data_IF_386668190602
#
_entry.id   IF_386668190602
#
_cell.length_a   1.000
_cell.length_b   1.000
_cell.length_c   1.000
_cell.angle_alpha   90.00
_cell.angle_beta   90.00
_cell.angle_gamma   90.00
#
_symmetry.space_group_name_H-M   'P 1'
#
loop_
_entity.id
_entity.type
_entity.pdbx_description
1 polymer ?
#
# COMPACT_ATOMS: atom_id res chain seq x y z
N UNK A 1 20.67 33.97 -50.37
CA UNK A 1 19.64 33.44 -51.65
C UNK A 1 20.38 31.79 -51.26
N UNK A 2 21.47 31.74 -52.71
CA UNK A 2 21.83 30.42 -52.72
C UNK A 2 23.21 30.16 -51.84
N UNK A 3 24.09 31.05 -51.75
CA UNK A 3 25.35 30.96 -50.52
C UNK A 3 24.50 30.39 -49.22
N UNK A 4 23.86 31.64 -49.15
CA UNK A 4 23.17 31.06 -47.59
C UNK A 4 22.00 29.64 -47.14
N UNK A 5 21.57 28.92 -47.94
CA UNK A 5 21.24 28.18 -48.31
C UNK A 5 21.85 26.86 -48.32
N UNK A 6 22.89 27.29 -48.94
CA UNK A 6 24.38 25.50 -48.59
C UNK A 6 24.97 25.77 -47.51
N UNK A 7 25.10 27.51 -47.06
CA UNK A 7 25.77 27.80 -45.89
C UNK A 7 24.84 26.48 -44.64
N UNK A 8 23.72 27.24 -44.44
CA UNK A 8 22.40 26.39 -43.63
C UNK A 8 22.62 25.19 -43.48
N UNK A 9 22.85 24.58 -45.18
CA UNK A 9 22.41 23.06 -45.67
C UNK A 9 23.70 22.23 -44.77
N UNK A 10 25.10 23.11 -45.03
CA UNK A 10 26.43 22.26 -44.04
C UNK A 10 26.24 22.40 -42.91
N UNK A 11 25.50 23.56 -42.27
CA UNK A 11 25.48 23.58 -40.63
C UNK A 11 25.08 22.34 -40.31
N UNK A 12 23.53 21.87 -40.66
CA UNK A 12 22.58 21.06 -40.40
C UNK A 12 23.33 19.72 -40.87
N UNK A 13 24.11 19.32 -42.09
CA UNK A 13 25.25 18.12 -41.90
C UNK A 13 25.80 17.78 -40.89
N UNK A 14 26.58 19.23 -40.11
CA UNK A 14 27.31 18.84 -38.57
C UNK A 14 26.65 18.57 -37.96
N UNK A 15 25.49 19.16 -37.43
CA UNK A 15 24.70 19.26 -36.27
C UNK A 15 24.02 17.47 -36.49
N UNK A 16 24.07 17.38 -37.43
CA UNK A 16 23.36 15.87 -37.85
C UNK A 16 24.46 14.63 -37.23
N UNK A 17 26.36 15.11 -37.88
CA UNK A 17 26.77 13.91 -37.70
C UNK A 17 27.11 14.15 -36.12
N UNK A 18 27.31 14.92 -35.33
CA UNK A 18 27.56 15.45 -33.41
C UNK A 18 26.75 14.65 -33.19
N UNK A 19 25.01 14.83 -33.43
CA UNK A 19 24.51 13.73 -32.97
C UNK A 19 24.49 12.43 -33.12
N UNK A 20 24.88 12.14 -34.24
CA UNK A 20 25.27 10.48 -34.83
C UNK A 20 26.38 10.42 -33.80
N UNK A 21 27.15 10.74 -33.60
CA UNK A 21 28.35 10.31 -32.66
C UNK A 21 28.07 9.80 -31.60
N UNK A 22 26.95 11.39 -30.94
CA UNK A 22 26.48 10.92 -29.47
C UNK A 22 25.67 10.11 -29.81
N UNK A 23 25.23 9.54 -30.25
CA UNK A 23 23.83 8.17 -30.12
C UNK A 23 25.10 7.38 -30.05
N UNK A 24 26.27 6.85 -30.81
CA UNK A 24 27.34 5.76 -31.19
C UNK A 24 27.83 6.49 -29.30
N UNK A 25 28.23 7.10 -28.87
CA UNK A 25 29.00 6.90 -28.14
C UNK A 25 27.98 6.35 -26.86
N UNK A 26 26.86 6.99 -26.50
CA UNK A 26 25.63 6.27 -25.77
C UNK A 26 25.75 5.43 -25.81
N UNK A 27 25.60 4.74 -26.89
CA UNK A 27 25.52 2.91 -27.46
C UNK A 27 26.60 2.61 -27.13
N UNK A 28 27.75 2.39 -26.94
CA UNK A 28 28.90 2.00 -26.16
C UNK A 28 28.80 2.01 -24.91
N UNK A 29 28.58 3.14 -24.55
CA UNK A 29 28.41 2.77 -23.08
C UNK A 29 27.45 2.09 -22.17
N UNK A 30 26.21 2.12 -23.29
CA UNK A 30 25.16 0.94 -22.55
C UNK A 30 25.01 0.02 -22.93
N UNK A 31 26.63 -0.47 -24.14
CA UNK A 31 26.89 -1.89 -24.30
C UNK A 31 28.21 -2.58 -23.18
N UNK A 32 29.06 -1.23 -22.70
CA UNK A 32 30.41 -1.51 -21.97
C UNK A 32 29.43 -1.84 -20.11
N UNK A 33 28.33 -0.87 -20.27
CA UNK A 33 27.57 -1.09 -19.08
C UNK A 33 26.88 -2.51 -18.59
N UNK A 34 25.99 -3.22 -19.75
CA UNK A 34 25.69 -4.79 -20.00
C UNK A 34 26.98 -5.93 -19.56
N UNK A 35 28.01 -5.16 -20.28
CA UNK A 35 29.41 -6.11 -20.07
C UNK A 35 29.86 -6.30 -18.58
N UNK A 36 29.88 -5.15 -18.39
CA UNK A 36 30.03 -4.75 -16.61
C UNK A 36 29.25 -5.22 -16.06
N UNK A 37 28.01 -4.94 -16.25
CA UNK A 37 26.92 -6.39 -15.08
C UNK A 37 27.01 -8.08 -15.24
N UNK A 38 27.23 -8.19 -16.33
CA UNK A 38 27.30 -9.59 -17.17
C UNK A 38 28.64 -10.43 -16.33
N UNK A 39 29.45 -9.20 -15.95
CA UNK A 39 30.78 -10.07 -15.39
C UNK A 39 30.75 -10.14 -13.81
N UNK A 40 30.01 -8.80 -13.49
CA UNK A 40 29.43 -8.81 -11.87
C UNK A 40 28.83 -10.25 -11.72
N UNK A 41 27.70 -10.65 -12.35
CA UNK A 41 26.72 -11.58 -12.12
C UNK A 41 27.54 -12.86 -12.20
N UNK A 42 28.51 -13.50 -13.23
CA UNK A 42 29.41 -14.41 -12.95
C UNK A 42 29.70 -14.63 -11.84
N UNK A 43 30.77 -13.03 -11.37
CA UNK A 43 31.43 -13.75 -10.20
C UNK A 43 30.45 -13.77 -8.64
N UNK A 44 29.71 -13.35 -8.81
CA UNK A 44 28.29 -13.55 -7.71
C UNK A 44 28.24 -15.53 -7.81
N UNK A 45 27.94 -15.45 -9.36
CA UNK A 45 27.36 -17.28 -9.40
C UNK A 45 28.58 -18.62 -9.33
N UNK A 46 29.70 -17.60 -8.94
CA UNK A 46 30.92 -18.66 -8.79
C UNK A 46 31.05 -18.32 -7.57
N UNK A 47 30.80 -17.37 -6.26
CA UNK A 47 31.02 -17.00 -5.34
C UNK A 47 29.97 -17.97 -4.55
N UNK A 48 28.92 -17.97 -4.97
CA UNK A 48 27.58 -18.71 -4.56
C UNK A 48 27.73 -20.18 -4.86
N UNK A 49 28.60 -21.01 -5.59
CA UNK A 49 28.85 -22.39 -6.10
C UNK A 49 29.87 -22.62 -5.22
N UNK A 50 30.97 -21.87 -5.06
CA UNK A 50 32.01 -21.79 -3.14
C UNK A 50 31.62 -21.98 -1.98
N UNK A 51 30.44 -21.27 -2.18
CA UNK A 51 29.74 -20.96 -0.93
C UNK A 51 28.75 -22.62 -0.46
N UNK A 52 28.42 -22.95 -1.09
CA UNK A 52 27.47 -24.22 -1.62
C UNK A 52 28.13 -25.25 -1.15
N UNK A 53 29.71 -25.69 -2.05
CA UNK A 53 30.40 -26.35 -1.89
C UNK A 53 31.52 -26.21 -0.34
N UNK A 54 31.90 -25.44 0.30
CA UNK A 54 32.17 -24.95 1.37
C UNK A 54 31.01 -25.49 2.54
N UNK A 55 29.87 -25.59 2.31
CA UNK A 55 28.26 -25.79 3.24
C UNK A 55 28.43 -26.89 3.17
N UNK A 56 28.47 -27.83 2.11
CA UNK A 56 28.76 -29.52 1.84
C UNK A 56 29.55 -30.31 2.52
N UNK A 57 31.00 -29.67 2.46
CA UNK A 57 32.34 -30.17 2.94
C UNK A 57 31.74 -30.08 4.57
N UNK A 58 31.48 -28.95 5.05
CA UNK A 58 31.02 -28.65 6.45
C UNK A 58 30.01 -29.98 6.59
N UNK A 59 28.92 -30.40 6.29
CA UNK A 59 28.21 -31.02 6.49
C UNK A 59 28.42 -32.97 6.23
N UNK A 60 29.81 -32.93 5.62
CA UNK A 60 30.53 -34.31 5.91
C UNK A 60 31.73 -34.84 6.36
N UNK A 61 32.05 -33.56 7.02
CA UNK A 61 32.89 -33.59 8.15
C UNK A 61 32.46 -34.05 9.64
N UNK A 62 31.06 -34.09 9.61
CA UNK A 62 30.48 -34.16 11.01
C UNK A 62 30.84 -35.64 10.93
N UNK A 63 31.38 -36.04 12.48
CA UNK A 63 31.81 -37.42 12.85
C UNK A 63 30.47 -38.30 13.45
N UNK A 64 30.47 -39.52 12.46
CA UNK A 64 29.03 -40.18 12.67
C UNK A 64 29.11 -40.75 14.59
N UNK A 65 28.13 -39.84 15.35
CA UNK A 65 28.30 -40.39 16.33
C UNK A 65 27.13 -41.44 16.40
N UNK A 66 27.84 -42.74 17.03
CA UNK A 66 27.10 -44.20 17.25
C UNK A 66 25.79 -43.81 18.12
N UNK A 67 25.18 -43.54 17.69
CA UNK A 67 23.64 -44.30 18.03
C UNK A 67 23.02 -45.04 17.21
N UNK A 68 22.54 -46.32 17.89
CA UNK A 68 21.62 -47.21 17.48
C UNK A 68 20.10 -47.42 17.69
N UNK A 69 19.47 -47.78 16.88
CA UNK A 69 18.20 -48.33 17.14
C UNK A 69 17.33 -47.50 17.88
N UNK A 70 15.61 -47.77 17.44
CA UNK A 70 14.84 -48.33 16.66
C UNK A 70 14.23 -47.49 15.78
N UNK A 71 13.21 -48.42 14.82
CA UNK A 71 11.57 -47.32 14.56
C UNK A 71 11.77 -47.00 13.39
N UNK A 72 10.84 -47.87 12.56
CA UNK A 72 9.28 -47.44 11.40
C UNK A 72 9.67 -46.36 10.57
N UNK A 73 9.76 -46.57 9.35
CA UNK A 73 9.18 -46.36 7.91
C UNK A 73 7.82 -46.19 7.84
N UNK A 74 7.57 -45.08 6.99
CA UNK A 74 6.77 -45.19 5.81
C UNK A 74 6.87 -43.48 5.20
N UNK A 75 6.52 -44.21 3.93
CA UNK A 75 6.34 -42.84 2.73
C UNK A 75 5.91 -41.42 2.85
N UNK A 76 6.04 -40.40 2.26
CA UNK A 76 6.77 -40.06 0.60
C UNK A 76 6.31 -38.73 0.58
N UNK A 77 6.30 -37.57 -0.56
CA UNK A 77 6.92 -37.73 -1.67
C UNK A 77 8.28 -36.90 -2.25
N UNK A 78 7.63 -35.94 -3.07
CA UNK A 78 9.30 -35.51 -3.82
C UNK A 78 8.76 -33.78 -3.35
N UNK A 79 10.39 -32.91 -3.64
CA UNK A 79 10.42 -31.50 -3.25
C UNK A 79 10.45 -30.58 -4.65
N UNK A 80 10.93 -29.54 -4.93
CA UNK A 80 11.71 -28.40 -5.98
C UNK A 80 12.42 -27.44 -5.66
N UNK A 81 13.13 -27.13 -6.77
CA UNK A 81 14.43 -26.19 -6.64
C UNK A 81 14.51 -25.07 -6.73
N UNK A 82 15.54 -24.04 -6.44
CA UNK A 82 15.51 -22.58 -6.86
C UNK A 82 14.86 -21.68 -7.25
N UNK A 83 14.82 -20.97 -6.96
CA UNK A 83 14.68 -19.50 -7.31
C UNK A 83 15.60 -18.06 -7.54
N UNK A 84 16.52 -17.99 -8.14
CA UNK A 84 17.37 -16.76 -7.96
C UNK A 84 16.49 -15.48 -8.73
N UNK A 85 16.19 -14.68 -6.89
CA UNK A 85 15.81 -13.25 -7.86
C UNK A 85 16.34 -12.44 -7.95
N UNK A 86 16.26 -11.97 -9.66
CA UNK A 86 16.87 -11.21 -10.10
C UNK A 86 15.78 -9.70 -9.58
N UNK A 87 16.54 -8.77 -8.80
CA UNK A 87 16.05 -7.58 -8.24
C UNK A 87 15.43 -6.76 -8.86
N UNK A 88 14.34 -6.76 -9.91
CA UNK A 88 13.66 -5.94 -10.15
C UNK A 88 12.01 -5.92 -9.27
N UNK A 89 11.56 -4.44 -9.40
CA UNK A 89 10.91 -4.73 -8.99
C UNK A 89 9.23 -5.25 -9.67
N UNK A 90 8.42 -6.08 -8.96
CA UNK A 90 7.12 -6.75 -9.89
C UNK A 90 6.56 -5.46 -10.64
N UNK A 91 6.26 -5.05 -11.85
CA UNK A 91 5.44 -4.32 -12.40
C UNK A 91 3.78 -5.05 -12.70
N UNK A 92 3.50 -4.37 -12.19
CA UNK A 92 2.20 -4.85 -11.47
C UNK A 92 1.13 -4.80 -12.86
N UNK A 93 0.34 -6.11 -13.13
CA UNK A 93 -0.34 -5.87 -14.59
C UNK A 93 -1.86 -5.49 -14.05
N UNK A 94 -1.81 -4.61 -15.14
CA UNK A 94 -3.40 -3.55 -14.98
C UNK A 94 -5.25 -4.48 -14.84
N UNK A 95 -4.42 -5.64 -15.04
CA UNK A 95 -6.00 -7.14 -14.70
C UNK A 95 -5.82 -8.14 -13.97
N UNK A 96 -7.08 -7.82 -13.65
CA UNK A 96 -7.64 -8.56 -12.21
C UNK A 96 -7.01 -10.18 -13.01
N UNK A 97 -6.84 -10.76 -11.33
CA UNK A 97 -6.17 -12.61 -11.96
C UNK A 97 -7.49 -12.92 -12.05
N UNK A 98 -7.41 -13.86 -13.42
CA UNK A 98 -8.25 -14.95 -13.97
C UNK A 98 -8.72 -15.77 -13.23
N UNK A 99 -7.81 -16.59 -11.95
CA UNK A 99 -8.10 -17.60 -11.19
C UNK A 99 -9.01 -16.35 -10.48
N UNK A 100 -8.91 -15.52 -9.64
CA UNK A 100 -9.34 -14.76 -8.62
C UNK A 100 -10.99 -14.45 -9.39
N UNK A 101 -10.99 -13.95 -10.67
CA UNK A 101 -12.09 -13.60 -11.32
C UNK A 101 -13.15 -14.23 -11.73
N UNK A 102 -12.69 -15.75 -11.78
CA UNK A 102 -13.65 -16.80 -11.83
C UNK A 102 -13.57 -17.70 -10.91
N UNK A 103 -12.77 -17.87 -9.36
CA UNK A 103 -13.24 -18.36 -8.54
C UNK A 103 -13.44 -17.65 -6.88
N UNK A 104 -12.90 -16.44 -6.72
CA UNK A 104 -13.17 -15.61 -5.81
C UNK A 104 -11.68 -16.01 -5.11
N UNK A 105 -10.85 -16.77 -5.18
CA UNK A 105 -9.61 -17.25 -4.80
C UNK A 105 -8.50 -17.03 -5.93
N UNK A 106 -7.63 -17.06 -5.37
CA UNK A 106 -6.38 -17.18 -5.83
C UNK A 106 -5.30 -17.79 -5.02
N UNK A 107 -4.38 -19.15 -6.05
CA UNK A 107 -3.66 -20.10 -4.73
C UNK A 107 -2.54 -19.45 -5.33
N UNK A 108 -1.67 -18.62 -6.34
CA UNK A 108 -0.50 -18.10 -6.89
C UNK A 108 0.10 -17.31 -5.60
N UNK A 109 0.85 -18.04 -5.10
CA UNK A 109 2.09 -16.94 -4.03
C UNK A 109 2.63 -15.76 -4.28
N UNK A 110 2.73 -15.47 -5.82
CA UNK A 110 3.69 -14.34 -6.57
C UNK A 110 2.59 -13.87 -7.03
N UNK A 111 0.91 -13.94 -6.81
CA UNK A 111 -0.08 -13.56 -8.21
C UNK A 111 0.40 -11.64 -8.51
N UNK A 112 1.17 -11.45 -9.97
CA UNK A 112 1.08 -10.03 -10.27
C UNK A 112 -0.07 -9.24 -10.71
N UNK A 113 -1.42 -9.75 -10.85
CA UNK A 113 -2.18 -9.18 -11.50
C UNK A 113 -3.60 -8.91 -9.79
N UNK A 114 -3.79 -7.97 -10.39
CA UNK A 114 -4.71 -7.44 -8.86
C UNK A 114 -6.14 -8.24 -8.25
N UNK A 115 -5.97 -8.51 -6.96
CA UNK A 115 -7.23 -9.30 -6.62
C UNK A 115 -8.54 -8.32 -5.70
N UNK A 116 -9.27 -7.83 -7.11
CA UNK A 116 -10.42 -7.21 -6.65
C UNK A 116 -10.82 -6.24 -5.87
N UNK A 117 -9.43 -5.26 -5.19
CA UNK A 117 -10.01 -4.11 -4.60
C UNK A 117 -10.76 -3.35 -5.58
N UNK A 118 -11.67 -2.38 -4.94
CA UNK A 118 -12.20 -1.30 -5.58
C UNK A 118 -11.20 -0.60 -6.34
N UNK A 119 -11.41 -0.35 -7.65
CA UNK A 119 -11.14 1.59 -7.72
C UNK A 119 -11.92 1.93 -8.05
N UNK A 120 -12.69 1.99 -7.71
CA UNK A 120 -13.91 3.34 -7.75
C UNK A 120 -15.32 2.81 -6.84
N UNK A 121 -15.61 3.66 -7.14
CA UNK A 121 -16.89 3.71 -6.14
C UNK A 121 -17.97 4.71 -5.65
N UNK A 122 -18.91 5.22 -4.91
CA UNK A 122 -19.61 5.93 -4.78
C UNK A 122 -19.08 7.19 -3.85
N UNK A 123 -19.41 8.33 -4.58
CA UNK A 123 -18.79 9.54 -3.70
C UNK A 123 -19.49 9.21 -2.41
N UNK A 124 -18.97 9.73 -0.93
CA UNK A 124 -18.70 9.87 0.31
C UNK A 124 -19.06 8.00 1.02
N UNK A 125 -18.77 7.27 -0.13
CA UNK A 125 -19.03 5.56 0.88
C UNK A 125 -17.85 4.72 0.96
N UNK A 126 -17.55 4.34 1.83
CA UNK A 126 -17.00 2.90 2.03
C UNK A 126 -17.09 1.78 1.62
N UNK A 127 -16.30 0.92 1.44
CA UNK A 127 -16.73 -0.20 1.04
C UNK A 127 -16.54 -1.70 1.91
N UNK A 128 -17.28 -2.32 2.08
CA UNK A 128 -17.21 -3.30 3.01
C UNK A 128 -17.66 -4.80 2.37
N UNK A 129 -17.14 -5.50 3.30
CA UNK A 129 -17.50 -7.23 2.77
C UNK A 129 -18.37 -7.76 3.63
N UNK A 130 -18.67 -9.07 4.07
CA UNK A 130 -19.34 -9.63 4.88
C UNK A 130 -19.17 -9.54 6.06
N UNK A 131 -18.09 -9.04 6.76
CA UNK A 131 -17.85 -9.22 7.95
C UNK A 131 -17.91 -7.53 8.40
N UNK A 132 -18.15 -6.82 7.81
CA UNK A 132 -18.15 -5.80 8.18
C UNK A 132 -16.79 -5.00 8.29
N UNK A 133 -15.70 -5.61 7.56
CA UNK A 133 -14.52 -4.91 7.30
C UNK A 133 -14.42 -3.90 6.52
N UNK A 134 -13.81 -2.60 6.57
CA UNK A 134 -13.43 -1.99 5.35
C UNK A 134 -12.63 -2.66 3.97
N UNK A 135 -13.05 -2.23 2.99
CA UNK A 135 -11.63 -3.12 2.08
C UNK A 135 -11.19 -1.65 1.77
N UNK A 136 -10.20 -1.39 1.44
CA UNK A 136 -8.95 -0.84 1.09
C UNK A 136 -9.58 -0.06 -0.57
N UNK A 137 -9.78 1.22 -1.09
CA UNK A 137 -9.63 1.23 -2.45
C UNK A 137 -7.77 0.83 -3.33
N UNK A 138 -7.96 0.75 -4.03
CA UNK A 138 -6.78 -0.13 -4.92
C UNK A 138 -5.97 1.22 -5.13
N UNK A 139 -5.09 1.62 -4.64
CA UNK A 139 -3.68 2.64 -4.37
C UNK A 139 -3.03 1.85 -5.74
N UNK A 140 -2.38 2.52 -6.15
CA UNK A 140 -1.77 2.42 -7.33
C UNK A 140 -0.41 2.75 -6.85
N UNK A 141 0.79 1.67 -6.68
CA UNK A 141 2.09 1.65 -6.68
C UNK A 141 2.88 2.78 -7.06
N UNK A 142 4.11 4.11 -6.43
CA UNK A 142 4.13 4.80 -7.22
C UNK A 142 5.28 4.21 -7.51
N UNK A 143 5.51 4.54 -9.17
CA UNK A 143 7.00 4.32 -9.72
C UNK A 143 8.19 4.25 -8.93
N UNK A 144 9.36 3.40 -9.46
CA UNK A 144 10.44 3.15 -8.48
C UNK A 144 11.09 4.71 -8.54
N UNK A 145 11.53 5.56 -9.47
CA UNK A 145 12.08 6.65 -9.45
C UNK A 145 11.37 8.09 -8.81
N UNK A 146 10.10 7.67 -8.91
CA UNK A 146 9.64 8.89 -7.99
C UNK A 146 10.18 8.50 -6.61
N UNK A 147 9.60 7.17 -6.37
CA UNK A 147 10.02 6.73 -4.84
C UNK A 147 11.49 6.42 -4.26
N UNK A 148 12.52 7.35 -5.74
CA UNK A 148 13.98 6.74 -5.54
C UNK A 148 13.51 8.69 -5.08
N UNK A 149 13.44 9.41 -5.69
CA UNK A 149 13.03 11.28 -5.62
C UNK A 149 12.51 11.41 -4.11
N UNK A 150 11.47 10.71 -3.56
CA UNK A 150 10.71 11.11 -2.59
C UNK A 150 11.25 10.07 -1.43
N UNK A 151 12.50 9.13 -1.38
CA UNK A 151 13.17 8.77 -0.31
C UNK A 151 14.26 9.70 -0.21
N UNK A 152 15.07 10.68 -1.29
CA UNK A 152 16.15 11.54 -1.27
C UNK A 152 15.43 12.82 -0.80
N UNK A 153 14.21 13.17 -1.46
CA UNK A 153 13.74 14.26 -0.71
C UNK A 153 13.40 14.29 1.06
N UNK A 154 12.70 12.60 1.83
CA UNK A 154 13.26 12.50 3.21
C UNK A 154 14.64 12.69 3.81
N UNK A 155 15.67 12.84 3.62
CA UNK A 155 16.62 12.93 3.69
C UNK A 155 17.25 14.37 4.29
N UNK A 156 16.75 15.11 3.70
CA UNK A 156 16.81 17.02 4.09
C UNK A 156 15.94 16.57 5.09
N UNK A 157 14.13 16.17 5.26
CA UNK A 157 13.53 16.47 6.50
C UNK A 157 12.20 15.02 6.42
N UNK A 158 11.63 15.04 6.90
CA UNK A 158 10.69 14.40 6.61
C UNK A 158 9.16 15.34 6.80
N UNK A 159 8.58 15.39 5.61
CA UNK A 159 7.52 16.49 5.31
C UNK A 159 6.33 16.00 6.08
N UNK A 160 5.25 16.60 6.90
CA UNK A 160 4.25 16.69 7.24
C UNK A 160 3.20 16.14 6.35
N UNK A 161 2.82 15.04 6.90
CA UNK A 161 1.57 14.17 5.91
C UNK A 161 0.30 14.83 6.15
N UNK A 162 -0.01 15.35 7.39
CA UNK A 162 -1.49 16.31 7.36
C UNK A 162 -1.41 17.62 6.62
N UNK A 163 -0.22 18.59 6.65
CA UNK A 163 -0.20 19.88 6.40
C UNK A 163 -0.04 19.25 4.49
N UNK A 164 0.62 18.81 3.90
CA UNK A 164 0.91 18.00 2.37
C UNK A 164 -0.45 17.72 1.72
N UNK A 165 -0.91 16.95 2.51
CA UNK A 165 -2.18 15.75 1.66
C UNK A 165 -3.72 16.44 2.25
N UNK A 166 -3.87 16.99 3.50
CA UNK A 166 -4.98 17.97 3.99
C UNK A 166 -5.01 19.17 3.66
N UNK A 167 -3.86 19.63 3.60
CA UNK A 167 -3.59 21.60 3.42
C UNK A 167 -3.46 21.84 4.84
N UNK A 168 -3.74 21.45 6.07
CA UNK A 168 -3.53 21.49 7.56
C UNK A 168 -2.81 20.74 8.57
N UNK A 169 -2.30 21.04 9.74
CA UNK A 169 -1.97 20.28 10.82
C UNK A 169 -2.13 21.00 12.04
N UNK A 170 -2.57 20.34 12.79
CA UNK A 170 -3.43 20.82 14.09
C UNK A 170 -1.71 21.45 14.97
N UNK A 171 -0.66 20.62 14.72
CA UNK A 171 0.61 21.16 15.81
C UNK A 171 0.71 22.29 15.08
N UNK A 172 0.55 23.15 14.11
CA UNK A 172 0.74 24.45 13.45
C UNK A 172 2.58 24.60 13.41
N UNK A 173 2.82 25.58 14.19
CA UNK A 173 4.29 25.86 14.22
C UNK A 173 5.21 25.06 14.71
N UNK A 174 4.75 24.39 16.06
CA UNK A 174 4.96 23.45 17.06
C UNK A 174 5.43 21.79 15.87
N UNK A 175 5.01 22.01 14.73
CA UNK A 175 4.94 20.71 14.32
C UNK A 175 6.69 20.13 13.81
N UNK A 176 6.67 18.87 14.57
CA UNK A 176 8.67 18.25 14.03
C UNK A 176 8.77 18.08 12.35
N UNK A 177 7.66 17.81 12.17
CA UNK A 177 7.64 17.76 10.10
C UNK A 177 7.45 18.62 9.72
N UNK A 178 8.32 19.07 8.37
CA UNK A 178 8.61 20.10 7.31
C UNK A 178 7.17 20.58 6.98
N UNK A 179 6.83 21.95 7.01
CA UNK A 179 5.83 22.29 6.41
C UNK A 179 5.78 23.43 5.23
N UNK A 180 6.68 22.53 4.52
CA UNK A 180 6.98 23.57 3.46
C UNK A 180 6.27 23.57 2.12
N UNK A 181 7.10 24.49 1.14
CA UNK A 181 6.15 24.82 -0.19
C UNK A 181 5.01 23.48 -0.40
N UNK A 182 4.05 23.83 -1.66
CA UNK A 182 3.19 22.81 -2.14
C UNK A 182 4.30 21.95 -2.59
N UNK A 183 4.51 20.53 -2.44
CA UNK A 183 4.53 19.50 -3.22
C UNK A 183 4.11 19.35 -4.35
N UNK A 184 4.89 18.44 -5.25
CA UNK A 184 4.10 17.57 -6.45
C UNK A 184 3.15 16.39 -5.88
N UNK A 185 2.26 16.37 -6.77
CA UNK A 185 1.61 15.26 -7.01
C UNK A 185 1.79 13.92 -7.01
N UNK A 186 3.16 13.60 -7.57
CA UNK A 186 3.92 12.48 -7.64
C UNK A 186 4.14 12.33 -6.43
N UNK A 187 4.80 13.49 -5.04
CA UNK A 187 5.37 13.09 -3.99
C UNK A 187 3.71 12.81 -3.06
N UNK A 188 3.05 13.39 -3.16
CA UNK A 188 1.88 13.30 -2.77
C UNK A 188 1.64 11.82 -2.37
N UNK A 189 1.25 10.80 -4.09
CA UNK A 189 1.37 10.04 -3.94
C UNK A 189 2.13 8.62 -3.55
N UNK A 190 3.58 9.25 -3.34
CA UNK A 190 4.52 8.32 -2.42
C UNK A 190 4.12 8.65 -1.13
N UNK A 191 3.54 9.84 -0.26
CA UNK A 191 3.67 10.07 0.59
C UNK A 191 2.16 9.34 1.09
N UNK A 192 1.22 9.05 0.74
CA UNK A 192 -0.06 8.06 0.47
C UNK A 192 0.02 7.02 0.64
N UNK A 193 1.22 6.16 -0.53
CA UNK A 193 1.52 5.02 -0.49
C UNK A 193 2.51 4.42 0.82
N UNK A 194 3.13 5.36 1.26
CA UNK A 194 3.70 4.75 2.87
C UNK A 194 2.86 4.79 3.77
N UNK A 195 1.75 5.84 3.99
CA UNK A 195 0.92 5.59 4.81
C UNK A 195 0.19 4.48 4.78
N UNK A 196 -0.23 3.42 3.05
CA UNK A 196 -1.20 2.52 3.57
C UNK A 196 0.01 1.58 4.02
N UNK A 197 0.60 1.88 4.16
CA UNK A 197 1.42 0.49 4.77
C UNK A 197 1.55 0.60 6.04
N UNK A 198 0.94 1.64 7.13
CA UNK A 198 1.06 1.64 8.13
C UNK A 198 -0.51 1.48 8.50
N UNK A 199 -0.45 0.66 9.91
CA UNK A 199 -1.84 0.26 10.43
C UNK A 199 -2.73 1.40 10.76
N UNK A 200 -3.82 1.09 10.39
CA UNK A 200 -5.12 2.37 10.65
C UNK A 200 -5.39 1.81 12.51
N UNK A 201 -5.81 2.43 13.46
CA UNK A 201 -5.97 2.36 14.72
C UNK A 201 -7.32 1.60 14.99
N UNK A 202 -8.16 2.03 13.95
CA UNK A 202 -9.93 1.32 13.98
C UNK A 202 -9.89 0.03 13.13
N UNK A 203 -8.63 0.09 12.11
CA UNK A 203 -8.56 -1.52 11.08
C UNK A 203 -9.75 -1.61 10.76
N UNK A 204 -10.19 -2.60 10.66
CA UNK A 204 -11.14 -2.65 9.41
C UNK A 204 -12.71 -2.10 10.07
N UNK A 205 -12.41 -2.08 11.16
CA UNK A 205 -13.99 -0.66 11.66
C UNK A 205 -13.99 0.45 11.34
N UNK A 206 -12.86 1.07 10.52
CA UNK A 206 -12.68 2.12 10.40
C UNK A 206 -13.49 2.60 9.05
N UNK A 207 -14.73 3.87 9.51
CA UNK A 207 -15.26 4.62 9.23
C UNK A 207 -14.93 6.17 8.09
N UNK A 208 -13.52 6.35 8.09
CA UNK A 208 -12.78 7.85 7.84
C UNK A 208 -13.36 7.66 6.45
N UNK A 209 -13.63 8.77 5.83
CA UNK A 209 -13.34 8.75 4.56
C UNK A 209 -11.97 9.12 3.66
N UNK A 210 -11.52 10.47 4.75
CA UNK A 210 -10.08 10.28 4.20
C UNK A 210 -8.81 9.44 5.01
N UNK A 211 -8.98 8.43 5.50
CA UNK A 211 -8.18 7.53 6.29
C UNK A 211 -7.20 7.14 4.97
N UNK A 212 -5.96 7.62 5.57
CA UNK A 212 -4.62 7.48 4.43
C UNK A 212 -4.12 6.00 4.65
N UNK A 213 -4.27 5.53 6.02
CA UNK A 213 -3.53 4.00 6.69
C UNK A 213 -4.09 2.99 6.04
N UNK A 214 -3.48 2.03 6.11
CA UNK A 214 -3.68 0.55 5.78
C UNK A 214 -5.11 -0.07 6.70
N UNK A 215 -6.03 -0.51 6.30
CA UNK A 215 -7.15 -1.27 6.97
C UNK A 215 -7.07 -3.18 6.96
N UNK A 216 -6.15 -3.15 5.74
CA UNK A 216 -6.03 -4.92 6.02
C UNK A 216 -4.57 -4.82 4.66
N UNK A 217 -3.78 -6.01 4.72
CA UNK A 217 -3.04 -5.97 4.07
C UNK A 217 -3.50 -6.70 2.44
N UNK A 218 -2.71 -5.68 1.57
CA UNK A 218 -3.13 -6.00 0.10
C UNK A 218 -2.53 -7.37 -0.49
N UNK A 219 -1.37 -7.59 -0.31
CA UNK A 219 -0.36 -8.85 -0.50
C UNK A 219 -1.51 -9.98 -0.12
N UNK A 220 -1.97 -10.72 -1.14
CA UNK A 220 -2.30 -12.25 -0.92
C UNK A 220 -1.31 -12.85 -1.82
N UNK A 221 -1.30 -14.34 -1.48
CA UNK A 221 -0.56 -14.07 -0.05
C UNK A 221 0.82 -12.77 0.53
N UNK A 222 1.25 -12.79 1.91
CA UNK A 222 2.31 -11.38 1.80
C UNK A 222 3.38 -12.60 2.42
N UNK A 223 4.33 -11.96 1.82
CA UNK A 223 5.75 -12.68 1.91
C UNK A 223 6.35 -11.79 3.00
N UNK A 224 6.30 -10.83 3.53
CA UNK A 224 7.05 -9.77 4.23
C UNK A 224 6.56 -10.37 5.96
N UNK A 225 8.12 -10.79 6.11
CA UNK A 225 7.61 -11.49 7.51
C UNK A 225 7.44 -10.66 8.74
N UNK A 226 7.61 -9.32 8.50
CA UNK A 226 7.35 -7.96 9.29
C UNK A 226 6.18 -7.33 9.20
N UNK A 227 5.19 -7.66 8.45
CA UNK A 227 3.94 -7.34 7.77
C UNK A 227 2.73 -7.10 9.01
N UNK A 228 2.63 -5.52 9.50
CA UNK A 228 1.83 -5.37 10.46
C UNK A 228 0.70 -4.62 9.83
N UNK A 229 -0.19 -5.06 8.69
CA UNK A 229 -1.29 -5.28 8.58
C UNK A 229 -1.89 -6.24 8.46
N UNK A 230 -3.78 -6.23 8.86
CA UNK A 230 -4.17 -7.78 8.74
C UNK A 230 -4.17 -8.78 7.76
N UNK A 231 -3.83 -9.60 7.68
CA UNK A 231 -3.93 -10.86 6.48
C UNK A 231 -4.84 -11.64 6.54
N UNK A 232 -5.40 -12.27 5.46
CA UNK A 232 -6.98 -13.27 5.44
C UNK A 232 -8.13 -12.54 5.64
N UNK A 233 -7.99 -11.55 5.14
CA UNK A 233 -9.39 -10.44 4.71
C UNK A 233 -9.97 -10.93 4.13
N UNK A 234 -11.41 -10.92 3.57
CA UNK A 234 -12.07 -11.20 2.22
C UNK A 234 -12.10 -10.17 1.28
N UNK A 235 -11.71 -9.60 0.20
CA UNK A 235 -11.41 -8.15 -0.38
C UNK A 235 -12.44 -7.87 -1.53
N UNK A 236 -13.55 -9.14 -1.21
CA UNK A 236 -15.15 -9.01 -2.08
C UNK A 236 -16.07 -7.75 -1.20
N UNK A 237 -16.33 -6.92 -2.25
CA UNK A 237 -17.13 -6.20 -1.50
C UNK A 237 -18.61 -6.66 -1.86
N UNK A 238 -19.33 -6.51 -0.31
CA UNK A 238 -20.77 -6.73 -0.37
C UNK A 238 -21.62 -5.87 -0.19
N UNK A 239 -21.13 -4.53 0.42
CA UNK A 239 -22.08 -3.29 0.49
C UNK A 239 -21.40 -2.25 0.37
N UNK A 240 -21.84 -0.99 0.55
CA UNK A 240 -21.21 0.14 0.65
C UNK A 240 -22.04 1.00 1.83
N UNK A 241 -21.13 2.12 2.74
CA UNK A 241 -21.83 2.10 3.47
C UNK A 241 -21.27 4.15 3.78
N UNK A 242 -22.34 5.10 4.43
CA UNK A 242 -21.54 6.44 4.36
C UNK A 242 -20.77 6.29 5.11
N UNK A 243 -19.82 7.38 4.94
CA UNK A 243 -18.46 7.81 5.59
C UNK A 243 -19.01 8.19 6.23
N UNK A 244 -18.35 8.45 8.18
CA UNK A 244 -18.72 8.81 9.19
C UNK A 244 -18.39 10.95 9.12
N UNK A 245 -17.04 10.74 8.63
CA UNK A 245 -16.27 12.04 8.80
C UNK A 245 -17.42 12.84 7.89
N UNK A 246 -18.26 12.03 7.04
CA UNK A 246 -18.45 13.26 5.56
C UNK A 246 -19.77 13.75 5.79
N UNK A 247 -19.78 14.77 6.94
CA UNK A 247 -20.34 15.95 7.46
C UNK A 247 -19.16 17.57 6.94
N UNK A 248 -19.43 17.86 5.23
CA UNK A 248 -18.48 18.77 5.27
C UNK A 248 -18.58 19.64 5.60
N UNK A 249 -17.65 20.12 6.58
CA UNK A 249 -17.44 22.05 6.79
C UNK A 249 -17.29 23.15 6.15
N UNK A 250 -18.22 23.22 5.37
CA UNK A 250 -18.53 24.08 4.62
C UNK A 250 -19.84 24.75 4.95
N UNK A 251 -19.72 26.21 5.37
CA UNK A 251 -20.49 26.87 5.89
C UNK A 251 -21.94 27.35 5.42
N UNK A 252 -22.64 26.63 4.04
CA UNK A 252 -23.39 26.47 3.64
C UNK A 252 -24.23 25.32 3.51
N UNK A 253 -25.29 24.43 4.06
CA UNK A 253 -25.91 23.19 4.16
C UNK A 253 -27.07 23.35 5.24
N UNK A 254 -27.78 24.25 5.30
CA UNK A 254 -29.21 24.42 5.89
C UNK A 254 -30.09 23.13 5.61
N UNK A 255 -29.61 21.94 6.28
CA UNK A 255 -30.26 21.09 6.10
C UNK A 255 -31.69 21.30 6.78
N UNK A 256 -33.04 20.99 5.99
CA UNK A 256 -34.40 21.24 6.30
C UNK A 256 -34.48 20.36 7.75
N UNK A 257 -34.93 21.49 8.74
CA UNK A 257 -35.70 20.45 10.31
C UNK A 257 -36.38 19.49 9.93
N UNK A 258 -35.81 18.26 10.31
CA UNK A 258 -37.16 17.59 10.35
C UNK A 258 -38.51 17.38 11.47
N UNK A 259 -39.38 18.23 10.71
CA UNK A 259 -41.06 18.06 11.45
C UNK A 259 -40.68 16.76 12.39
N UNK A 260 -40.14 16.81 13.79
CA UNK A 260 -40.83 15.98 14.57
C UNK A 260 -42.57 16.25 14.75
N UNK A 261 -43.19 15.51 14.03
CA UNK A 261 -44.50 16.05 14.04
C UNK A 261 -44.91 15.25 15.05
N UNK A 262 -45.31 15.92 16.41
CA UNK A 262 -45.36 15.20 18.11
C UNK A 262 -46.74 15.21 17.76
N UNK A 263 -47.56 14.19 17.37
CA UNK A 263 -49.08 13.27 17.33
C UNK A 263 -49.18 13.10 18.83
N UNK A 264 -50.05 13.70 19.54
CA UNK A 264 -50.18 13.25 20.89
C UNK A 264 -51.32 12.79 21.13
N UNK A 265 -51.43 11.45 20.75
CA UNK A 265 -52.64 10.38 21.42
C UNK A 265 -52.74 10.85 23.04
N UNK A 266 -53.98 11.71 23.22
CA UNK A 266 -54.54 11.93 24.75
C UNK A 266 -55.58 10.52 25.37
N UNK A 267 -55.19 9.98 26.35
CA UNK A 267 -55.88 8.82 26.72
C UNK A 267 -56.34 9.02 28.22
N UNK A 268 -57.62 9.14 28.57
CA UNK A 268 -58.18 10.19 29.91
C UNK A 268 -58.65 8.63 30.91
N UNK A 269 -58.28 8.43 31.87
CA UNK A 269 -58.76 7.60 33.06
C UNK A 269 -57.47 6.32 34.14
N UNK A 270 -57.06 5.88 34.67
CA UNK A 270 -58.23 6.00 35.53
C UNK A 270 -58.01 6.20 37.23
N UNK A 271 -58.80 6.79 38.11
CA UNK A 271 -58.27 7.04 39.37
C UNK A 271 -58.09 5.98 40.24
N UNK A 272 -57.30 6.61 41.02
CA UNK A 272 -57.49 5.72 42.86
C UNK A 272 -55.96 5.35 43.58
N UNK A 273 -55.38 5.36 44.17
CA UNK A 273 -56.44 5.56 45.66
C UNK A 273 -54.77 6.06 46.64
N UNK A 274 -55.75 6.48 47.93
CA UNK A 274 -54.43 8.07 48.69
C UNK A 274 -53.86 6.81 49.85
N UNK A 275 -52.90 6.60 50.24
CA UNK A 275 -52.29 6.58 51.33
C UNK A 275 -50.58 7.17 51.01
N UNK A 276 -50.08 7.67 51.91
CA UNK A 276 -50.23 8.75 53.22
C UNK A 276 -49.45 8.17 54.47
N UNK A 277 -48.84 9.15 55.57
CA UNK A 277 -47.50 9.08 55.78
C UNK A 277 -46.03 7.98 54.68
N UNK A 278 -44.75 8.54 55.23
CA UNK A 278 -43.81 9.59 56.15
C UNK A 278 -42.54 9.16 56.13
N UNK A 279 -41.52 9.94 56.57
CA UNK A 279 -41.51 11.20 57.42
C UNK A 279 -39.93 11.50 57.23
N UNK A 280 -39.81 12.53 57.17
CA UNK A 280 -39.02 13.52 57.73
C UNK A 280 -37.22 12.65 58.02
N UNK A 281 -36.15 13.75 56.73
CA UNK A 281 -35.30 14.39 56.94
C UNK A 281 -33.79 13.33 56.91
N UNK A 282 -32.71 13.80 57.31
CA UNK A 282 -31.53 14.75 57.47
C UNK A 282 -30.41 14.74 57.42
N UNK A 283 -29.83 15.87 56.49
CA UNK A 283 -28.27 16.54 56.75
C UNK A 283 -27.09 15.71 56.39
N UNK A 284 -26.15 16.45 55.39
CA UNK A 284 -25.04 16.32 55.17
C UNK A 284 -24.01 15.30 56.50
N UNK A 285 -23.51 14.24 55.23
CA UNK A 285 -21.76 14.16 55.36
C UNK A 285 -20.60 14.10 53.67
#
# INVERSE_FOLDING_TARGET
MSEEFESRLAELREQLRELQQDDDNNLRDFQAAIQKYRHMTMVYAARRVSLIDALNQLMHSQPKAVLSDEIGATSSRPGRADSSSNSRAPEYHKETCWEYKTTGKCTKHNCTFYHTLPTTGPPGFIPLNAQDHRIDMMMRLPHWKLWKEYNTYRQSGQPCVDFHIRGECDNGEVCRYAHGPPISDTMKSCMKYRLWNTVCDNGGACRRLDCLNGHHCHFNPCTRATCVLSHGVDTRVVRWVPAKDNIPSGPFGTLPAETTDSSSESDEGETRDATQSGEINLIDM
#
